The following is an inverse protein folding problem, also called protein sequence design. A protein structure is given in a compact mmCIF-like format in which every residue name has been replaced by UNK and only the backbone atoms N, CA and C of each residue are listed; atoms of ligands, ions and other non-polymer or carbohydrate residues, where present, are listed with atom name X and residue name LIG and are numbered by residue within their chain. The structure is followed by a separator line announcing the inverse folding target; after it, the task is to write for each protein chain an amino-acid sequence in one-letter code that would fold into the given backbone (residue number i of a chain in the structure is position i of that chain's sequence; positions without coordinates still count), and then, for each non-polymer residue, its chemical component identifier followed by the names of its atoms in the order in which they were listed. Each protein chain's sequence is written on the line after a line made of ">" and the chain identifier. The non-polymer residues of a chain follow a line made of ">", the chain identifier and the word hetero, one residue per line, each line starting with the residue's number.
data_IF_005893394918
#
_entry.id   IF_005893394918
#
_cell.length_a   1.000
_cell.length_b   1.000
_cell.length_c   1.000
_cell.angle_alpha   90.00
_cell.angle_beta   90.00
_cell.angle_gamma   90.00
#
_symmetry.space_group_name_H-M   'P 1'
#
loop_
_entity.id
_entity.type
_entity.pdbx_description
1 polymer ?
#
# COMPACT_ATOMS: atom_id res chain seq x y z
N UNK A 1 -15.61 -31.19 -19.00
CA UNK A 1 -16.33 -31.08 -20.09
C UNK A 1 -18.05 -30.80 -19.66
N UNK A 2 -18.54 -31.25 -18.94
CA UNK A 2 -20.01 -31.42 -18.71
C UNK A 2 -20.01 -29.86 -18.10
N UNK A 3 -19.14 -29.37 -17.51
CA UNK A 3 -19.66 -27.72 -16.60
C UNK A 3 -19.20 -26.79 -18.17
N UNK A 4 -18.72 -26.95 -19.05
CA UNK A 4 -18.52 -26.19 -19.88
C UNK A 4 -20.07 -26.24 -20.95
N UNK A 5 -20.32 -27.90 -21.40
CA UNK A 5 -21.43 -27.52 -22.01
C UNK A 5 -22.52 -27.05 -21.30
N UNK A 6 -22.86 -27.15 -19.89
CA UNK A 6 -24.29 -26.61 -19.43
C UNK A 6 -23.80 -24.67 -19.50
N UNK A 7 -22.64 -24.29 -19.76
CA UNK A 7 -22.41 -22.67 -19.86
C UNK A 7 -22.98 -22.75 -20.80
N UNK A 8 -23.27 -23.49 -22.18
CA UNK A 8 -23.79 -23.08 -23.30
C UNK A 8 -25.13 -23.29 -23.44
N UNK A 9 -25.91 -23.90 -21.70
CA UNK A 9 -27.35 -23.78 -21.96
C UNK A 9 -27.74 -22.88 -20.58
N UNK A 10 -26.82 -22.01 -20.32
CA UNK A 10 -27.22 -20.64 -19.51
C UNK A 10 -27.21 -21.75 -17.92
N UNK A 11 -26.52 -23.11 -17.87
CA UNK A 11 -26.57 -23.47 -16.33
C UNK A 11 -25.55 -22.86 -16.03
N UNK A 12 -25.38 -22.77 -14.77
CA UNK A 12 -24.13 -22.19 -13.74
C UNK A 12 -23.14 -23.31 -13.84
N UNK A 13 -22.09 -22.76 -14.10
CA UNK A 13 -21.10 -23.89 -13.79
C UNK A 13 -20.77 -24.26 -12.43
N UNK A 14 -20.63 -25.99 -11.33
CA UNK A 14 -20.55 -25.91 -10.13
C UNK A 14 -19.38 -25.50 -9.79
N UNK A 15 -19.28 -24.34 -9.95
CA UNK A 15 -17.98 -24.01 -8.92
C UNK A 15 -18.50 -24.07 -7.40
N UNK A 16 -17.14 -24.08 -6.45
CA UNK A 16 -17.24 -23.89 -5.17
C UNK A 16 -17.80 -22.64 -4.80
N UNK A 17 -18.54 -22.12 -3.63
CA UNK A 17 -19.32 -21.32 -3.74
C UNK A 17 -19.09 -20.85 -1.72
N UNK A 18 -18.47 -22.10 -1.24
CA UNK A 18 -18.36 -22.06 0.33
C UNK A 18 -17.22 -21.22 0.17
N UNK A 19 -15.65 -21.96 -0.36
CA UNK A 19 -14.29 -21.25 -0.62
C UNK A 19 -13.56 -20.57 -1.25
N UNK A 20 -12.81 -20.10 -1.19
CA UNK A 20 -12.46 -18.84 -2.30
C UNK A 20 -11.51 -20.00 -2.79
N UNK A 21 -10.87 -20.31 -1.81
CA UNK A 21 -9.39 -21.43 -2.37
C UNK A 21 -9.85 -22.41 -3.81
N UNK A 22 -10.95 -22.70 -3.01
CA UNK A 22 -11.72 -24.57 -4.08
C UNK A 22 -12.25 -23.63 -5.17
N UNK A 23 -12.46 -22.23 -5.28
CA UNK A 23 -13.32 -21.64 -5.94
C UNK A 23 -12.60 -20.99 -7.41
N UNK A 24 -11.40 -20.38 -6.39
CA UNK A 24 -10.06 -19.85 -7.31
C UNK A 24 -10.12 -21.06 -8.52
N UNK A 25 -9.51 -22.51 -7.80
CA UNK A 25 -9.05 -23.42 -8.55
C UNK A 25 -10.19 -24.48 -9.60
N UNK A 26 -11.72 -24.30 -9.19
CA UNK A 26 -12.18 -24.58 -10.03
C UNK A 26 -12.67 -23.63 -11.25
N UNK A 27 -12.38 -21.98 -10.95
CA UNK A 27 -12.48 -21.17 -11.91
C UNK A 27 -11.25 -20.91 -13.18
N UNK A 28 -10.18 -21.43 -12.45
CA UNK A 28 -8.65 -21.99 -13.23
C UNK A 28 -9.04 -22.46 -14.69
N UNK A 29 -9.75 -24.13 -13.69
CA UNK A 29 -9.86 -25.34 -14.69
C UNK A 29 -10.94 -24.96 -15.68
N UNK A 30 -11.92 -23.65 -15.09
CA UNK A 30 -13.06 -24.01 -16.00
C UNK A 30 -12.69 -23.09 -17.45
N UNK A 31 -11.85 -21.63 -16.77
CA UNK A 31 -11.53 -20.88 -18.05
C UNK A 31 -10.45 -21.71 -18.75
N UNK A 32 -9.59 -22.47 -18.42
CA UNK A 32 -8.73 -23.56 -19.20
C UNK A 32 -9.33 -24.03 -19.96
N UNK A 33 -10.21 -24.17 -19.71
CA UNK A 33 -11.48 -25.44 -20.71
C UNK A 33 -11.86 -24.23 -21.93
N UNK A 34 -12.45 -23.73 -21.19
CA UNK A 34 -13.41 -22.41 -22.13
C UNK A 34 -12.66 -21.67 -22.96
N UNK A 35 -11.34 -21.17 -22.98
CA UNK A 35 -10.05 -20.83 -23.81
C UNK A 35 -9.88 -21.76 -24.73
N UNK A 36 -10.03 -23.37 -24.25
CA UNK A 36 -9.45 -24.12 -25.63
C UNK A 36 -10.62 -24.23 -26.62
N UNK A 37 -12.16 -24.38 -26.32
CA UNK A 37 -13.04 -24.17 -27.14
C UNK A 37 -13.51 -23.34 -27.16
N UNK A 38 -13.25 -21.98 -27.19
CA UNK A 38 -13.32 -20.75 -28.18
C UNK A 38 -14.35 -19.75 -27.42
N UNK A 39 -14.60 -20.17 -25.98
CA UNK A 39 -16.03 -20.14 -25.32
C UNK A 39 -16.33 -19.42 -23.77
N UNK A 40 -14.91 -18.63 -24.15
CA UNK A 40 -14.88 -17.36 -22.81
C UNK A 40 -16.00 -16.50 -22.96
N UNK A 41 -16.39 -15.79 -23.65
CA UNK A 41 -17.75 -15.07 -23.79
C UNK A 41 -18.61 -15.37 -22.61
N UNK A 42 -18.98 -16.70 -22.54
CA UNK A 42 -20.02 -16.99 -21.87
C UNK A 42 -20.14 -17.88 -20.68
N UNK A 43 -18.41 -17.96 -20.49
CA UNK A 43 -18.43 -18.45 -18.97
C UNK A 43 -17.93 -17.31 -18.25
N UNK A 44 -17.34 -16.29 -18.62
CA UNK A 44 -16.64 -14.87 -17.55
C UNK A 44 -17.85 -14.44 -16.92
N UNK A 45 -19.02 -14.25 -17.10
CA UNK A 45 -19.77 -14.01 -16.30
C UNK A 45 -20.45 -14.54 -15.52
N UNK A 46 -20.74 -16.06 -15.86
CA UNK A 46 -20.86 -16.72 -14.30
C UNK A 46 -19.81 -17.14 -13.88
N UNK A 47 -18.68 -17.14 -14.02
CA UNK A 47 -17.49 -17.59 -12.72
C UNK A 47 -17.22 -16.09 -12.30
N UNK A 48 -16.90 -15.20 -12.86
CA UNK A 48 -17.16 -13.41 -12.28
C UNK A 48 -18.14 -13.38 -10.96
N UNK A 49 -19.44 -13.86 -11.63
CA UNK A 49 -20.90 -13.74 -10.30
C UNK A 49 -20.38 -14.22 -9.16
N UNK A 50 -19.71 -15.52 -9.31
CA UNK A 50 -19.25 -16.17 -8.40
C UNK A 50 -18.16 -15.74 -7.58
N UNK A 51 -17.43 -15.52 -8.17
CA UNK A 51 -15.98 -14.36 -7.39
C UNK A 51 -16.78 -13.41 -6.59
N UNK A 52 -17.51 -12.73 -7.12
CA UNK A 52 -17.88 -11.64 -6.56
C UNK A 52 -18.76 -11.90 -5.46
N UNK A 53 -19.61 -13.21 -4.93
CA UNK A 53 -20.71 -13.45 -3.82
C UNK A 53 -19.49 -14.02 -2.79
N UNK A 54 -18.14 -13.51 -2.67
CA UNK A 54 -17.39 -14.08 -1.51
C UNK A 54 -17.02 -12.68 -1.11
N UNK A 55 -17.60 -11.07 -1.92
CA UNK A 55 -17.01 -9.74 -1.44
C UNK A 55 -15.99 -9.77 -0.52
N UNK A 56 -15.79 -9.60 0.39
CA UNK A 56 -14.48 -8.84 1.58
C UNK A 56 -13.44 -10.03 1.42
N UNK A 57 -14.31 -11.67 1.53
CA UNK A 57 -13.02 -12.82 1.80
C UNK A 57 -12.56 -12.72 0.33
N UNK A 58 -13.09 -12.25 -0.64
CA UNK A 58 -12.38 -12.24 -1.94
C UNK A 58 -10.82 -11.82 -2.44
N UNK A 59 -11.07 -10.17 -1.69
CA UNK A 59 -9.98 -9.49 -1.38
C UNK A 59 -8.49 -9.78 -0.73
N UNK A 60 -9.70 -10.30 0.52
CA UNK A 60 -8.50 -11.06 1.27
C UNK A 60 -7.57 -12.28 1.11
N UNK A 61 -8.03 -13.02 -0.25
CA UNK A 61 -7.66 -13.96 -1.07
C UNK A 61 -6.13 -13.66 -2.02
N UNK A 62 -7.04 -12.31 -2.52
CA UNK A 62 -6.00 -11.84 -3.44
C UNK A 62 -4.99 -11.49 -2.56
N UNK A 63 -5.20 -10.38 -1.85
CA UNK A 63 -3.94 -9.74 -0.99
C UNK A 63 -3.07 -10.97 -0.65
N UNK A 64 -3.18 -12.59 -0.52
CA UNK A 64 -2.29 -13.65 -0.29
C UNK A 64 -1.66 -14.12 -1.28
N UNK A 65 -1.84 -14.19 -2.33
CA UNK A 65 -1.23 -14.23 -3.38
C UNK A 65 -1.88 -13.69 -5.02
N UNK A 66 -1.06 -12.15 -4.81
CA UNK A 66 -1.68 -11.08 -5.75
C UNK A 66 -1.68 -11.75 -7.25
N UNK A 67 -0.10 -12.40 -7.83
CA UNK A 67 0.19 -13.34 -8.87
C UNK A 67 -0.89 -14.10 -9.73
N UNK A 68 -1.78 -15.19 -8.71
CA UNK A 68 -2.34 -15.65 -9.05
C UNK A 68 -3.52 -15.06 -9.94
N UNK A 69 -4.04 -14.37 -8.58
CA UNK A 69 -5.27 -13.46 -8.73
C UNK A 69 -4.93 -12.63 -9.98
N UNK A 70 -4.26 -11.91 -10.29
CA UNK A 70 -3.53 -11.06 -11.11
C UNK A 70 -3.87 -11.85 -12.17
N UNK A 71 -3.15 -12.87 -12.68
CA UNK A 71 -3.54 -14.09 -14.11
C UNK A 71 -4.59 -14.80 -14.59
N UNK A 72 -5.24 -14.97 -13.57
CA UNK A 72 -6.80 -14.98 -13.41
C UNK A 72 -8.06 -14.24 -14.06
N UNK A 73 -7.43 -13.17 -13.34
CA UNK A 73 -8.14 -11.47 -13.53
C UNK A 73 -8.46 -11.74 -14.94
N UNK A 74 -6.51 -11.76 -15.92
CA UNK A 74 -6.82 -11.16 -17.75
C UNK A 74 -7.84 -12.31 -18.32
N UNK A 75 -8.12 -13.27 -17.67
CA UNK A 75 -8.54 -14.43 -18.63
C UNK A 75 -10.29 -13.82 -18.42
N UNK A 76 -10.59 -13.42 -16.95
CA UNK A 76 -11.81 -12.92 -16.68
C UNK A 76 -12.22 -11.26 -17.49
N UNK A 77 -11.18 -10.84 -17.81
CA UNK A 77 -11.23 -9.56 -17.76
C UNK A 77 -12.14 -8.96 -17.11
N UNK A 78 -11.49 -8.84 -15.89
CA UNK A 78 -11.86 -8.22 -14.58
C UNK A 78 -11.19 -7.58 -14.09
N UNK A 79 -11.81 -6.18 -14.37
CA UNK A 79 -11.09 -4.92 -13.49
C UNK A 79 -10.75 -4.73 -12.00
N UNK A 80 -11.55 -5.00 -11.56
CA UNK A 80 -11.77 -5.12 -9.97
C UNK A 80 -10.56 -6.26 -9.35
N UNK A 81 -10.89 -6.99 -9.83
CA UNK A 81 -9.63 -8.26 -9.67
C UNK A 81 -8.32 -7.94 -10.16
N UNK A 82 -8.02 -7.74 -11.02
CA UNK A 82 -6.87 -6.87 -11.61
C UNK A 82 -6.89 -5.84 -11.27
N UNK A 83 -7.09 -4.62 -10.59
CA UNK A 83 -6.58 -3.40 -10.27
C UNK A 83 -6.21 -3.92 -8.74
N UNK A 84 -7.35 -4.58 -7.88
CA UNK A 84 -6.62 -5.12 -6.54
C UNK A 84 -5.31 -6.21 -6.54
N UNK A 85 -5.24 -6.99 -7.45
CA UNK A 85 -4.16 -7.68 -7.54
C UNK A 85 -2.99 -7.40 -7.93
N UNK A 86 -3.25 -6.53 -8.71
CA UNK A 86 -1.97 -5.08 -9.61
C UNK A 86 -1.15 -4.46 -8.61
N UNK A 87 -2.30 -3.85 -7.60
CA UNK A 87 -1.88 -2.71 -6.38
C UNK A 87 -0.62 -3.42 -5.60
N UNK A 88 -1.47 -4.68 -5.23
CA UNK A 88 -0.11 -5.23 -4.59
C UNK A 88 0.89 -5.76 -5.25
N UNK A 89 1.03 -5.82 -6.15
CA UNK A 89 1.97 -6.68 -6.91
C UNK A 89 3.08 -5.28 -6.84
N UNK A 90 2.17 -3.99 -7.31
CA UNK A 90 4.03 -2.81 -7.43
C UNK A 90 4.12 -2.26 -6.20
N UNK A 91 3.18 -2.66 -5.49
CA UNK A 91 3.93 -1.98 -4.01
C UNK A 91 4.64 -2.52 -3.09
N UNK A 92 4.46 -4.16 -3.45
CA UNK A 92 5.24 -4.94 -2.40
C UNK A 92 6.83 -4.75 -2.75
N UNK A 93 7.85 -4.21 -1.87
CA UNK A 93 9.16 -3.97 -1.63
C UNK A 93 9.87 -5.15 -2.13
N UNK A 94 9.44 -7.06 -2.28
CA UNK A 94 9.80 -8.28 -2.76
C UNK A 94 8.35 -8.97 -2.96
N UNK A 95 9.18 -9.89 -4.25
CA UNK A 95 7.94 -11.09 -4.76
C UNK A 95 8.30 -12.26 -3.62
N UNK A 96 7.25 -11.95 -2.44
CA UNK A 96 6.75 -12.59 -1.62
C UNK A 96 5.77 -13.99 -1.90
N UNK A 97 5.52 -14.41 -2.65
CA UNK A 97 4.09 -15.03 -3.18
C UNK A 97 4.20 -16.12 -3.44
N UNK A 98 3.17 -17.44 -3.71
CA UNK A 98 3.84 -18.53 -3.66
C UNK A 98 3.46 -18.63 -5.16
N UNK A 99 3.10 -17.93 -6.14
CA UNK A 99 3.10 -17.83 -7.57
C UNK A 99 4.39 -16.96 -7.56
N UNK A 100 5.00 -17.92 -8.51
CA UNK A 100 6.22 -16.89 -8.98
C UNK A 100 6.49 -16.04 -9.96
N UNK A 101 7.18 -15.20 -10.17
CA UNK A 101 7.30 -14.00 -11.15
C UNK A 101 7.21 -14.86 -12.47
N UNK A 102 7.98 -15.93 -13.13
CA UNK A 102 7.73 -16.80 -14.37
C UNK A 102 6.46 -17.06 -14.43
N UNK A 103 5.47 -17.27 -13.60
CA UNK A 103 4.36 -17.62 -14.21
C UNK A 103 3.19 -16.28 -15.07
N UNK A 104 3.43 -15.14 -14.44
CA UNK A 104 3.53 -13.69 -15.06
C UNK A 104 3.52 -13.76 -16.04
N UNK A 105 2.88 -12.75 -16.99
CA UNK A 105 3.15 -12.43 -18.55
C UNK A 105 4.81 -11.82 -18.50
N UNK A 106 5.38 -11.80 -19.01
CA UNK A 106 6.59 -10.78 -19.38
C UNK A 106 6.16 -8.99 -19.84
N UNK A 107 4.77 -9.18 -20.33
CA UNK A 107 4.53 -7.86 -20.74
C UNK A 107 3.44 -7.14 -19.15
N UNK A 108 3.22 -7.88 -18.49
CA UNK A 108 2.36 -7.69 -17.49
C UNK A 108 3.86 -7.33 -16.61
N UNK A 109 4.69 -8.21 -15.60
CA UNK A 109 5.46 -7.78 -15.32
C UNK A 109 6.61 -6.46 -15.56
N UNK A 110 6.65 -6.34 -16.81
CA UNK A 110 7.00 -5.13 -17.58
C UNK A 110 6.37 -3.41 -16.72
N UNK A 111 4.48 -3.74 -16.97
CA UNK A 111 4.17 -2.91 -16.42
C UNK A 111 4.14 -2.32 -15.05
N UNK A 112 4.22 -3.73 -14.17
CA UNK A 112 4.40 -3.70 -13.24
C UNK A 112 5.54 -2.90 -12.35
N UNK A 113 6.67 -3.32 -13.02
CA UNK A 113 8.07 -2.67 -12.41
C UNK A 113 7.71 -1.12 -13.00
N UNK A 114 7.67 -0.60 -14.34
CA UNK A 114 7.24 0.28 -14.70
C UNK A 114 6.29 1.59 -13.77
N UNK A 115 5.36 1.24 -13.28
CA UNK A 115 4.40 1.66 -11.73
C UNK A 115 5.29 1.42 -11.05
N UNK A 116 5.45 0.58 -10.75
CA UNK A 116 6.59 0.26 -9.12
C UNK A 116 7.73 1.60 -9.08
N UNK A 117 8.47 1.59 -10.22
CA UNK A 117 9.48 2.62 -10.71
C UNK A 117 8.70 3.83 -10.29
N UNK A 118 7.40 4.38 -11.33
CA UNK A 118 6.73 5.80 -10.75
C UNK A 118 6.65 5.91 -9.48
N UNK A 119 5.85 5.02 -8.83
CA UNK A 119 5.53 4.78 -7.40
C UNK A 119 6.52 5.43 -6.64
N UNK A 120 8.19 4.79 -6.40
CA UNK A 120 9.19 4.61 -5.85
C UNK A 120 9.64 6.39 -5.99
N UNK A 121 9.51 6.75 -7.00
CA UNK A 121 9.56 8.23 -7.70
C UNK A 121 9.06 9.44 -6.87
N UNK A 122 7.90 8.98 -6.92
CA UNK A 122 6.98 10.15 -5.79
C UNK A 122 6.96 9.86 -4.58
N UNK A 123 7.34 8.53 -4.40
CA UNK A 123 7.30 8.53 -2.89
C UNK A 123 9.08 9.53 -2.36
N UNK A 124 9.57 9.32 -3.19
CA UNK A 124 11.22 10.05 -2.77
C UNK A 124 11.01 11.45 -3.16
N UNK A 125 9.68 12.17 -3.77
CA UNK A 125 9.45 13.29 -3.78
C UNK A 125 8.66 13.79 -2.63
N UNK A 126 8.32 13.07 -2.21
CA UNK A 126 6.95 12.90 -1.11
C UNK A 126 8.11 13.23 0.25
N UNK A 127 9.43 12.16 0.65
CA UNK A 127 10.31 12.05 1.73
C UNK A 127 10.66 13.86 1.13
N UNK A 128 11.50 13.89 0.27
CA UNK A 128 12.20 15.14 0.14
C UNK A 128 11.60 16.47 0.34
N UNK A 129 10.41 16.64 0.41
CA UNK A 129 9.56 17.37 0.54
C UNK A 129 8.96 17.72 2.23
N UNK A 130 8.76 16.58 2.69
CA UNK A 130 8.72 16.61 4.07
C UNK A 130 10.12 16.78 4.93
N UNK A 131 11.06 16.62 4.39
CA UNK A 131 12.45 16.99 5.34
C UNK A 131 12.78 18.25 4.90
N UNK A 132 12.56 19.17 3.59
CA UNK A 132 12.83 20.52 3.24
C UNK A 132 11.49 21.43 4.13
N UNK A 133 10.10 20.43 4.87
CA UNK A 133 9.42 20.94 5.24
C UNK A 133 9.54 22.23 6.29
N UNK A 134 9.05 23.13 6.89
CA UNK A 134 9.83 24.57 7.47
C UNK A 134 8.18 25.63 7.32
N UNK A 135 8.56 26.64 8.75
CA UNK A 135 7.78 27.35 8.90
C UNK A 135 8.22 28.39 8.22
N UNK A 136 7.03 29.34 7.38
CA UNK A 136 7.85 30.57 6.54
C UNK A 136 6.62 31.21 7.24
N UNK A 137 6.88 32.79 7.89
CA UNK A 137 6.17 34.02 8.58
C UNK A 137 6.48 34.90 7.32
N UNK A 138 5.36 34.69 6.20
CA UNK A 138 4.97 35.79 5.29
C UNK A 138 6.45 36.24 4.70
N UNK A 139 6.78 37.25 4.37
CA UNK A 139 8.33 37.84 3.91
C UNK A 139 9.57 37.95 4.64
N UNK A 140 9.70 37.27 5.90
CA UNK A 140 10.69 37.65 6.78
C UNK A 140 11.73 36.51 5.61
N UNK A 141 12.57 36.03 6.46
CA UNK A 141 14.11 35.57 6.08
C UNK A 141 13.82 34.21 6.41
N UNK A 142 13.99 33.19 5.93
CA UNK A 142 14.47 31.81 6.58
C UNK A 142 14.44 31.89 8.10
N UNK A 143 13.72 30.48 8.75
CA UNK A 143 14.59 30.50 9.97
C UNK A 143 14.85 29.86 9.83
N UNK A 144 16.02 30.22 10.93
CA UNK A 144 17.34 29.96 11.38
C UNK A 144 17.97 29.82 12.71
N UNK A 145 19.14 29.40 13.57
CA UNK A 145 19.20 29.18 14.56
C UNK A 145 19.53 30.69 15.22
N UNK A 146 19.67 31.66 14.62
CA UNK A 146 20.53 32.92 14.68
C UNK A 146 19.37 34.23 14.92
N UNK A 147 17.92 33.26 14.06
CA UNK A 147 16.62 34.34 14.26
C UNK A 147 15.34 34.07 14.97
N UNK A 148 15.19 32.93 15.03
CA UNK A 148 13.96 32.09 15.82
C UNK A 148 14.58 30.60 16.55
N UNK A 149 15.67 30.30 17.38
CA UNK A 149 16.03 29.50 17.87
C UNK A 149 14.89 28.53 18.18
N UNK A 150 14.10 28.49 19.19
CA UNK A 150 12.81 28.17 19.60
C UNK A 150 12.12 27.24 18.25
N UNK A 151 11.97 28.13 17.43
CA UNK A 151 11.32 27.76 16.64
C UNK A 151 11.93 26.12 14.98
N UNK A 152 13.44 27.59 14.94
CA UNK A 152 14.38 26.17 14.48
C UNK A 152 14.83 24.85 15.09
N UNK A 153 14.56 25.02 16.31
CA UNK A 153 15.00 23.58 16.89
C UNK A 153 13.63 22.59 16.36
N UNK A 154 12.46 23.28 16.84
CA UNK A 154 11.04 22.29 16.56
C UNK A 154 11.40 22.05 14.96
N UNK A 155 11.21 22.74 14.49
CA UNK A 155 11.69 22.12 13.17
C UNK A 155 13.04 21.35 12.56
N UNK A 156 13.99 21.23 13.22
CA UNK A 156 14.76 20.01 13.25
C UNK A 156 14.33 19.20 14.11
N UNK A 157 13.13 19.07 15.02
CA UNK A 157 12.92 17.84 15.74
C UNK A 157 11.96 17.25 15.00
N UNK A 158 11.37 18.11 14.13
CA UNK A 158 10.48 17.06 13.40
C UNK A 158 11.09 16.01 12.11
N UNK A 159 12.30 16.84 11.24
CA UNK A 159 13.63 16.15 10.89
C UNK A 159 13.75 15.06 11.00
N UNK A 160 14.26 15.11 12.26
CA UNK A 160 15.44 14.31 12.94
C UNK A 160 14.09 12.38 13.07
N UNK A 161 12.92 13.52 14.08
CA UNK A 161 12.20 12.17 13.99
C UNK A 161 11.45 11.29 12.79
N UNK A 162 11.23 12.11 11.29
CA UNK A 162 11.03 11.46 9.94
C UNK A 162 12.40 10.90 9.95
N UNK A 163 13.41 11.24 9.93
CA UNK A 163 14.77 10.45 9.43
C UNK A 163 14.96 9.41 10.58
N UNK A 164 14.51 9.12 11.64
CA UNK A 164 14.23 8.04 12.22
C UNK A 164 13.47 6.62 12.14
N UNK A 165 12.53 7.61 11.78
CA UNK A 165 11.38 6.66 10.76
C UNK A 165 11.45 6.05 10.02
N UNK A 166 12.42 6.97 9.01
CA UNK A 166 12.57 6.06 7.63
C UNK A 166 13.90 5.33 8.41
N UNK A 167 15.10 5.35 9.02
CA UNK A 167 15.69 4.71 9.40
C UNK A 167 15.39 3.10 9.66
N UNK A 168 14.56 3.65 10.22
CA UNK A 168 13.18 2.21 11.19
C UNK A 168 12.76 1.43 9.78
N UNK A 169 12.26 2.01 8.82
CA UNK A 169 11.89 1.65 7.93
C UNK A 169 12.55 0.56 6.60
N UNK A 170 13.35 1.06 6.57
CA UNK A 170 14.95 0.81 5.30
C UNK A 170 15.70 -0.21 6.24
N UNK A 171 15.85 -0.42 7.64
CA UNK A 171 16.86 -1.39 7.95
C UNK A 171 16.37 -2.44 8.61
N UNK A 172 16.82 -3.89 7.67
CA UNK A 172 16.21 -5.28 7.89
C UNK A 172 17.36 -5.91 9.08
N UNK A 173 18.15 -5.05 9.63
CA UNK A 173 18.92 -5.78 10.27
C UNK A 173 18.72 -5.21 12.06
N UNK A 174 18.05 -4.78 12.66
CA UNK A 174 18.08 -4.26 14.21
C UNK A 174 16.68 -5.22 14.72
N UNK A 175 15.66 -6.19 13.97
CA UNK A 175 15.06 -7.58 14.27
C UNK A 175 15.18 -8.37 13.87
N UNK A 176 16.58 -9.14 13.68
CA UNK A 176 17.07 -10.16 13.23
C UNK A 176 18.20 -10.81 14.17
N UNK A 177 18.21 -10.39 15.17
CA UNK A 177 19.55 -10.86 16.07
C UNK A 177 18.95 -10.90 17.68
N UNK A 178 17.62 -11.37 17.74
CA UNK A 178 17.52 -12.22 18.73
C UNK A 178 16.69 -13.91 18.62
N UNK A 179 17.71 -15.02 19.09
CA UNK A 179 17.41 -16.58 18.24
C UNK A 179 15.74 -16.60 18.64
N UNK A 180 15.24 -16.74 16.72
CA UNK A 180 13.99 -17.05 16.96
C UNK A 180 14.43 -17.70 15.78
N UNK A 181 13.64 -19.15 15.55
CA UNK A 181 13.80 -20.31 14.33
C UNK A 181 12.45 -19.83 13.51
N UNK A 182 13.67 -19.42 11.88
CA UNK A 182 12.83 -19.20 10.85
C UNK A 182 11.29 -19.65 11.12
N UNK A 183 10.69 -18.02 11.51
CA UNK A 183 9.34 -18.18 11.55
C UNK A 183 8.66 -17.93 9.96
N UNK A 184 7.68 -18.88 9.61
CA UNK A 184 7.26 -18.79 8.61
C UNK A 184 6.15 -17.48 8.39
N UNK A 185 6.87 -16.45 7.09
CA UNK A 185 6.11 -15.50 6.86
C UNK A 185 5.27 -15.99 5.86
N UNK A 186 4.04 -16.68 6.72
CA UNK A 186 2.25 -16.54 6.03
C UNK A 186 1.54 -16.90 7.09
N UNK A 187 1.44 -16.25 7.96
CA UNK A 187 0.26 -16.63 9.09
C UNK A 187 -0.45 -15.52 9.80
N UNK A 188 -1.07 -14.89 9.21
CA UNK A 188 -1.99 -13.58 10.26
C UNK A 188 -2.36 -14.27 11.49
N UNK A 189 -1.99 -13.53 12.62
CA UNK A 189 -2.37 -13.80 13.94
C UNK A 189 -1.26 -12.69 14.24
N UNK A 190 -1.83 -11.63 15.26
CA UNK A 190 -1.41 -10.38 16.20
C UNK A 190 -0.09 -10.68 16.68
N UNK A 191 1.34 -9.71 15.28
CA UNK A 191 2.18 -9.55 16.30
C UNK A 191 2.83 -8.00 16.21
N UNK A 192 2.08 -7.09 17.08
CA UNK A 192 2.14 -5.70 16.91
C UNK A 192 3.57 -4.82 16.88
N UNK A 193 4.58 -6.03 16.14
CA UNK A 193 6.27 -5.57 16.22
C UNK A 193 6.30 -5.68 14.96
N UNK A 194 5.50 -5.69 13.49
CA UNK A 194 5.84 -4.95 12.13
C UNK A 194 6.54 -3.71 11.96
N UNK A 195 7.54 -2.90 12.01
CA UNK A 195 8.10 -1.87 11.33
C UNK A 195 6.93 -1.28 10.91
N UNK A 196 5.90 -0.15 10.90
CA UNK A 196 5.03 0.45 9.55
C UNK A 196 5.76 0.63 8.74
N UNK A 197 5.33 0.13 7.26
CA UNK A 197 5.93 0.27 6.22
C UNK A 197 5.87 1.80 5.72
N UNK A 198 6.32 2.15 5.04
CA UNK A 198 6.13 3.15 4.35
C UNK A 198 4.87 4.29 4.12
N UNK A 199 3.80 3.41 3.56
CA UNK A 199 2.65 3.80 3.57
C UNK A 199 2.11 3.81 4.71
N UNK A 200 2.16 3.42 5.84
CA UNK A 200 1.56 3.61 7.05
C UNK A 200 2.19 4.38 7.99
N UNK A 201 3.37 5.19 7.43
CA UNK A 201 4.28 6.12 8.03
C UNK A 201 3.33 7.46 8.07
N UNK A 202 3.09 7.18 6.12
CA UNK A 202 2.71 8.65 5.49
C UNK A 202 0.87 8.68 6.05
N UNK A 203 0.08 7.93 6.17
CA UNK A 203 -0.66 7.56 6.61
C UNK A 203 -1.16 8.03 8.47
N UNK A 204 -0.07 7.52 8.93
CA UNK A 204 0.23 8.28 10.47
C UNK A 204 0.36 9.93 10.55
N UNK A 205 1.25 9.98 9.74
CA UNK A 205 1.29 11.52 9.26
C UNK A 205 -0.36 12.57 8.97
N UNK A 206 -0.72 11.71 8.11
CA UNK A 206 -2.08 12.01 7.70
C UNK A 206 -3.48 12.30 8.66
N UNK A 207 -2.80 11.07 9.27
CA UNK A 207 -4.02 11.43 10.49
C UNK A 207 -3.93 12.34 11.59
N UNK A 208 -2.72 12.97 11.47
CA UNK A 208 -1.88 14.14 12.72
C UNK A 208 -2.59 13.99 13.73
N UNK A 209 -2.57 14.74 14.68
CA UNK A 209 -2.88 15.12 16.15
C UNK A 209 -1.77 14.38 16.88
N UNK A 210 -2.35 13.64 18.13
CA UNK A 210 -0.95 12.69 18.91
C UNK A 210 -0.95 11.49 17.92
N UNK A 211 -1.58 11.02 16.99
CA UNK A 211 -0.52 10.11 16.02
C UNK A 211 0.79 10.50 15.17
N UNK A 212 0.89 11.87 15.34
CA UNK A 212 1.86 12.01 14.49
C UNK A 212 2.62 13.18 15.52
N UNK A 213 3.74 12.97 15.99
CA UNK A 213 4.07 14.31 17.18
C UNK A 213 3.64 14.47 18.07
N UNK A 214 2.97 14.20 19.30
CA UNK A 214 2.30 14.26 20.38
C UNK A 214 2.72 15.36 21.12
N UNK A 215 1.94 16.26 21.38
CA UNK A 215 2.55 17.97 21.73
C UNK A 215 3.24 17.55 23.05
N UNK A 216 2.39 16.97 24.39
CA UNK A 216 3.00 16.57 25.26
C UNK A 216 4.55 16.09 25.48
N UNK A 217 4.53 15.06 24.72
CA UNK A 217 5.90 14.36 24.49
C UNK A 217 7.05 14.71 23.65
N UNK A 218 6.40 15.86 22.85
CA UNK A 218 7.87 16.91 22.36
C UNK A 218 8.12 17.98 23.48
N UNK A 219 7.10 18.53 23.92
CA UNK A 219 7.42 19.69 24.96
C UNK A 219 8.12 19.03 26.44
N UNK A 220 8.09 17.60 26.46
CA UNK A 220 8.63 17.47 27.56
C UNK A 220 10.35 16.83 27.23
N UNK A 221 10.21 16.04 25.97
CA UNK A 221 11.39 15.83 25.48
C UNK A 221 12.62 17.27 25.07
N UNK A 222 11.62 18.25 24.47
CA UNK A 222 12.78 19.51 24.21
C UNK A 222 12.91 20.03 25.35
N UNK A 223 11.96 20.34 26.44
CA UNK A 223 12.61 20.52 27.91
C UNK A 223 13.56 19.90 28.62
N UNK A 224 13.89 18.56 28.54
CA UNK A 224 14.62 17.59 29.02
C UNK A 224 16.46 17.77 28.50
N UNK A 225 16.16 18.14 27.03
CA UNK A 225 17.13 18.02 26.28
C UNK A 225 17.86 19.33 26.41
N UNK A 226 17.41 20.80 26.74
CA UNK A 226 17.43 22.20 27.07
C UNK A 226 17.49 22.97 27.54
N UNK A 227 17.47 22.01 28.89
CA UNK A 227 17.00 22.38 30.31
C UNK A 227 17.80 23.89 30.93
N UNK A 228 18.83 23.79 30.41
CA UNK A 228 20.34 24.72 30.95
C UNK A 228 20.14 26.04 29.83
N UNK A 229 18.86 25.82 28.38
CA UNK A 229 19.09 27.40 27.98
C UNK A 229 18.16 28.08 28.17
N UNK A 230 16.87 28.03 28.90
CA UNK A 230 16.57 28.70 29.26
C UNK A 230 15.46 29.73 27.94
N UNK A 231 14.93 28.75 27.28
CA UNK A 231 14.66 28.59 26.45
C UNK A 231 13.48 28.66 26.78
N UNK A 232 11.88 29.80 26.16
CA UNK A 232 10.65 29.22 26.02
C UNK A 232 9.64 28.75 24.72
N UNK A 233 8.81 28.09 25.00
CA UNK A 233 8.35 26.87 24.30
C UNK A 233 6.42 26.96 24.35
N UNK A 234 6.37 28.76 24.64
CA UNK A 234 5.29 29.22 24.37
C UNK A 234 4.50 28.88 22.59
N UNK A 235 4.99 29.50 21.91
CA UNK A 235 4.81 29.02 20.15
C UNK A 235 4.87 27.57 19.70
N UNK A 236 5.29 26.40 20.56
CA UNK A 236 5.46 25.57 20.24
C UNK A 236 4.14 24.80 19.79
N UNK A 237 2.94 24.89 20.36
CA UNK A 237 2.03 24.61 19.80
C UNK A 237 1.59 24.58 18.17
N UNK A 238 1.86 25.95 17.81
CA UNK A 238 1.38 26.47 16.74
C UNK A 238 2.20 25.99 15.82
N UNK A 239 3.75 26.15 15.97
CA UNK A 239 4.42 25.85 15.46
C UNK A 239 4.55 24.55 14.98
N UNK A 240 4.42 23.21 15.61
CA UNK A 240 3.90 21.80 15.56
C UNK A 240 2.38 21.97 14.74
N UNK A 241 1.52 22.57 15.45
CA UNK A 241 0.53 22.78 14.14
C UNK A 241 0.45 22.80 12.84
N UNK A 242 1.75 23.60 12.44
CA UNK A 242 1.91 24.39 11.05
C UNK A 242 2.57 23.48 10.55
N UNK A 243 3.52 22.31 10.99
CA UNK A 243 4.43 21.56 10.37
C UNK A 243 3.63 20.41 10.13
N UNK A 244 2.97 19.87 11.40
CA UNK A 244 1.98 18.82 10.78
C UNK A 244 0.48 19.18 9.92
N UNK A 245 0.38 20.46 9.67
CA UNK A 245 -0.56 20.74 8.32
C UNK A 245 -0.06 20.60 7.29
N UNK A 246 1.11 20.99 6.91
CA UNK A 246 2.17 21.14 6.00
C UNK A 246 2.30 19.72 5.73
N UNK A 247 2.70 19.06 6.55
CA UNK A 247 3.26 17.68 6.23
C UNK A 247 1.86 16.28 5.97
N UNK A 248 0.89 17.42 6.52
CA UNK A 248 -0.08 16.51 5.87
C UNK A 248 -1.07 16.59 4.55
N UNK A 249 -0.69 17.79 3.74
CA UNK A 249 -0.88 18.24 2.62
C UNK A 249 0.12 17.06 1.66
N UNK A 250 1.30 17.70 2.51
CA UNK A 250 2.36 16.56 1.31
C UNK A 250 2.01 15.13 1.22
N UNK A 251 1.86 14.34 2.03
CA UNK A 251 1.59 12.97 1.97
C UNK A 251 0.44 12.50 1.17
N UNK A 252 -1.15 13.51 1.50
CA UNK A 252 -2.09 13.19 1.31
C UNK A 252 -2.70 12.41 -0.35
N UNK A 253 -1.86 13.01 -1.72
CA UNK A 253 -2.16 11.79 -2.65
C UNK A 253 -1.82 10.44 -2.06
N UNK A 254 -0.26 10.51 -1.60
CA UNK A 254 0.26 8.83 -1.37
C UNK A 254 -0.05 8.01 -0.18
N UNK A 255 -1.61 8.58 0.17
CA UNK A 255 -1.84 7.67 1.02
C UNK A 255 -3.99 7.76 0.71
N UNK A 256 -4.20 7.72 -0.89
CA UNK A 256 -5.33 7.63 -1.11
C UNK A 256 -5.24 5.75 -1.26
N UNK A 257 -6.00 5.46 -0.66
CA UNK A 257 -6.39 3.74 -1.05
C UNK A 257 -7.25 3.48 -2.26
N UNK A 258 -6.70 2.79 -3.49
CA UNK A 258 -7.56 2.09 -4.20
C UNK A 258 -8.09 1.05 -4.22
N UNK A 259 -7.37 -0.36 -3.00
CA UNK A 259 -8.08 -1.33 -2.88
C UNK A 259 -8.89 -1.28 -2.05
N UNK A 260 -10.12 -2.25 -2.25
CA UNK A 260 -10.97 -2.59 -1.63
C UNK A 260 -11.08 -3.26 0.07
N UNK A 261 -9.71 -3.59 0.25
CA UNK A 261 -9.50 -4.06 1.60
C UNK A 261 -9.16 -2.74 2.61
N UNK A 262 -9.67 -2.76 3.52
CA UNK A 262 -9.53 -1.80 5.19
C UNK A 262 -7.61 -1.99 5.10
N UNK A 263 -6.83 -1.14 5.11
CA UNK A 263 -5.73 -1.22 5.38
C UNK A 263 -5.36 -1.71 6.39
N UNK A 264 -6.05 -1.05 7.81
CA UNK A 264 -5.56 -0.79 9.34
C UNK A 264 -6.07 -2.70 9.32
N UNK A 265 -7.06 -3.14 9.29
CA UNK A 265 -7.71 -4.51 9.13
C UNK A 265 -6.73 -5.36 8.98
N UNK A 266 -6.19 -5.14 7.82
CA UNK A 266 -5.16 -5.87 7.08
C UNK A 266 -3.42 -5.92 7.38
N UNK A 267 -3.07 -4.90 8.33
CA UNK A 267 -2.13 -4.81 8.48
C UNK A 267 -0.95 -4.23 7.18
N UNK A 268 -1.70 -3.67 6.10
CA UNK A 268 -1.30 -3.22 4.57
C UNK A 268 -0.58 -1.95 5.19
N UNK A 269 1.15 -2.12 4.98
CA UNK A 269 2.29 -1.20 5.52
C UNK A 269 2.89 -0.97 4.57
N UNK A 270 2.33 -0.98 2.91
CA UNK A 270 3.06 -0.51 2.02
C UNK A 270 2.19 0.85 1.24
N UNK A 271 2.37 1.73 0.13
CA UNK A 271 1.36 2.00 -0.68
C UNK A 271 0.51 1.81 -1.42
N UNK A 272 -0.81 2.87 -1.06
CA UNK A 272 -2.15 1.89 -2.26
C UNK A 272 -2.44 2.45 -3.09
N UNK A 273 -2.16 3.98 -3.30
CA UNK A 273 -2.43 4.97 -4.35
C UNK A 273 -2.06 4.80 -6.18
N UNK A 274 -1.70 3.86 -6.79
CA UNK A 274 -1.37 3.36 -7.77
C UNK A 274 -2.91 3.28 -8.49
N UNK A 275 -2.80 4.16 -9.80
CA UNK A 275 -4.35 4.43 -10.50
C UNK A 275 -3.43 3.35 -11.68
N UNK A 276 -4.74 2.86 -12.18
CA UNK A 276 -4.81 2.37 -13.20
C UNK A 276 -5.72 2.96 -14.90
N UNK A 277 -5.58 2.90 -15.42
CA UNK A 277 -5.76 3.49 -16.52
C UNK A 277 -6.42 2.04 -17.38
N UNK A 278 -7.19 2.63 -18.59
CA UNK A 278 -7.97 2.09 -19.83
C UNK A 278 -6.43 0.99 -20.44
N UNK A 279 -5.70 1.78 -20.73
CA UNK A 279 -4.59 0.88 -21.60
C UNK A 279 -3.50 0.58 -20.66
N UNK A 280 -3.98 0.13 -19.45
CA UNK A 280 -2.65 -0.60 -18.40
C UNK A 280 -3.99 -2.10 -18.08
N UNK A 281 -5.09 -2.03 -18.87
CA UNK A 281 -5.85 -3.50 -19.01
C UNK A 281 -5.19 -4.09 -20.26
N UNK A 282 -4.23 -5.84 -20.14
CA UNK A 282 -4.41 -6.39 -20.90
C UNK A 282 -5.40 -6.69 -22.23
N UNK A 283 -7.08 -6.22 -22.09
CA UNK A 283 -8.14 -6.45 -22.87
C UNK A 283 -8.51 -5.82 -23.51
N UNK A 284 -8.31 -4.42 -22.69
CA UNK A 284 -8.77 -3.48 -23.01
C UNK A 284 -7.84 -3.38 -24.67
N UNK A 285 -8.43 -3.06 -25.72
CA UNK A 285 -8.11 -2.67 -27.44
C UNK A 285 -7.55 -1.57 -27.50
N UNK A 286 -5.79 -1.48 -27.92
CA UNK A 286 -5.53 -0.01 -27.97
C UNK A 286 -6.39 0.83 -29.23
N UNK A 287 -7.24 1.67 -28.57
CA UNK A 287 -8.13 2.37 -29.22
C UNK A 287 -7.07 2.77 -30.51
N UNK A 288 -8.33 2.08 -31.97
CA UNK A 288 -7.28 2.24 -33.42
C UNK A 288 -5.93 3.35 -33.76
#
# INVERSE_FOLDING_TARGET
>A
YDCLFSSFYNRRPPLNTNNVSYALHDAELVLALAHKYVSMDSVRPHVGNVLSQFRHRLFEAIAQDPPRWLNLSIHLESTMIYTEAFIHCVSSPAWVWPTTEAHVSKATLSLIKEKGEHLLRAQKGVVEQLLRNTILEGNQPIIDMGNQLETWIVIQYVRDWLVRQLHLIESPILGANVDTPKSHILNGHHSTDRLPGIGALFRQILRGGDAFLPYDKVLKELKEAFEYMNLDWDDLADDLRMLKDHAREIVRDMCKNNLMLNLEEHNIGYLTCTELDAKDFPWSSAEV
#
